data_IF_462486831589
#
_entry.id   IF_462486831589
#
_cell.length_a   1.000
_cell.length_b   1.000
_cell.length_c   1.000
_cell.angle_alpha   90.00
_cell.angle_beta   90.00
_cell.angle_gamma   90.00
#
_symmetry.space_group_name_H-M   'P 1'
#
loop_
_entity.id
_entity.type
_entity.pdbx_description
1 polymer ?
#
# COMPACT_ATOMS: atom_id res chain seq x y z
N UNK A 1 41.06 -58.98 37.58
CA UNK A 1 41.78 -60.04 37.10
C UNK A 1 42.58 -59.69 36.10
N UNK A 2 43.83 -59.40 36.13
CA UNK A 2 44.85 -60.74 36.61
C UNK A 2 45.23 -61.49 35.40
N UNK A 3 46.31 -61.08 34.54
CA UNK A 3 47.35 -62.12 34.18
C UNK A 3 47.32 -62.06 32.34
N UNK A 4 48.30 -61.95 31.39
CA UNK A 4 49.21 -62.90 30.96
C UNK A 4 50.76 -62.69 30.89
N UNK A 5 51.38 -62.34 31.76
CA UNK A 5 52.95 -62.33 31.21
C UNK A 5 53.39 -63.81 29.94
N UNK A 6 54.01 -63.89 29.27
CA UNK A 6 54.87 -64.67 29.27
C UNK A 6 56.08 -64.27 28.08
N UNK A 7 57.30 -64.69 28.25
CA UNK A 7 59.08 -64.44 27.88
C UNK A 7 59.39 -65.73 26.99
N UNK A 8 60.00 -65.45 26.04
CA UNK A 8 60.84 -66.56 25.76
C UNK A 8 61.89 -65.83 24.94
N UNK A 9 63.08 -66.55 26.06
CA UNK A 9 64.84 -66.06 25.74
C UNK A 9 64.92 -66.97 24.96
N UNK A 10 66.26 -66.96 24.11
CA UNK A 10 67.20 -67.43 23.63
C UNK A 10 67.82 -66.67 22.42
N UNK A 11 69.23 -66.03 22.76
CA UNK A 11 70.09 -66.94 23.11
C UNK A 11 71.50 -65.32 23.47
N UNK A 12 72.42 -65.56 24.49
CA UNK A 12 73.54 -65.03 24.24
C UNK A 12 74.57 -64.50 23.61
N UNK A 13 75.75 -63.56 23.01
CA UNK A 13 76.42 -63.11 22.74
C UNK A 13 76.65 -62.17 23.31
N UNK A 14 77.91 -62.04 23.71
CA UNK A 14 78.04 -60.75 24.82
C UNK A 14 79.24 -59.91 23.78
N UNK A 15 78.81 -58.91 23.56
CA UNK A 15 79.85 -58.06 22.75
C UNK A 15 79.96 -56.31 23.39
N UNK A 16 80.23 -56.32 24.30
CA UNK A 16 79.93 -54.50 24.66
C UNK A 16 81.01 -53.91 24.47
N UNK A 17 81.25 -53.23 23.32
CA UNK A 17 81.62 -51.95 22.71
C UNK A 17 81.47 -50.76 23.57
N UNK A 18 81.91 -50.03 23.95
CA UNK A 18 81.27 -49.00 24.55
C UNK A 18 80.90 -47.77 23.70
N UNK A 19 80.34 -47.82 22.93
CA UNK A 19 79.84 -46.48 22.43
C UNK A 19 78.53 -45.40 22.72
N UNK A 20 79.47 -44.09 23.22
CA UNK A 20 78.69 -43.30 23.94
C UNK A 20 78.10 -42.53 22.72
N UNK A 21 76.81 -42.81 22.80
CA UNK A 21 75.39 -42.27 21.82
C UNK A 21 75.06 -41.21 22.95
N UNK A 22 75.55 -40.14 22.98
CA UNK A 22 75.10 -39.02 22.55
C UNK A 22 73.88 -38.60 21.90
N UNK A 23 72.64 -38.93 21.42
CA UNK A 23 71.70 -38.90 20.87
C UNK A 23 71.84 -36.95 20.70
N UNK A 24 71.77 -36.37 19.94
CA UNK A 24 71.03 -35.10 19.46
C UNK A 24 69.84 -35.12 19.78
N UNK A 25 69.17 -34.15 20.53
CA UNK A 25 67.81 -33.68 20.07
C UNK A 25 67.87 -32.89 19.26
N UNK A 26 67.42 -33.30 17.89
CA UNK A 26 67.06 -32.16 16.67
C UNK A 26 65.89 -31.73 17.35
N UNK A 27 65.93 -30.28 17.99
CA UNK A 27 65.23 -29.00 17.86
C UNK A 27 64.53 -28.84 16.69
N UNK A 28 63.12 -29.58 16.51
CA UNK A 28 62.55 -29.15 15.27
C UNK A 28 61.84 -28.08 15.73
N UNK A 29 62.49 -27.17 14.93
CA UNK A 29 61.40 -25.96 14.98
C UNK A 29 60.50 -25.78 14.12
N UNK A 30 58.98 -26.43 15.02
CA UNK A 30 58.29 -26.07 14.26
C UNK A 30 57.64 -24.92 14.25
N UNK A 31 57.65 -24.22 12.77
CA UNK A 31 57.32 -23.06 12.07
C UNK A 31 55.55 -23.62 12.31
N UNK A 32 54.99 -23.07 12.81
CA UNK A 32 53.31 -22.87 13.03
C UNK A 32 53.09 -22.21 11.66
N UNK A 33 52.74 -23.30 10.51
CA UNK A 33 52.16 -22.79 9.13
C UNK A 33 50.66 -23.06 9.42
N UNK A 34 49.72 -21.81 9.94
CA UNK A 34 48.37 -21.64 9.74
C UNK A 34 47.72 -22.18 8.23
N UNK A 35 47.47 -23.70 8.41
CA UNK A 35 47.05 -24.03 7.20
C UNK A 35 46.04 -23.67 6.83
N UNK A 36 45.25 -22.72 6.39
CA UNK A 36 43.81 -22.25 6.49
C UNK A 36 43.19 -23.23 6.09
N UNK A 37 42.13 -24.19 6.77
CA UNK A 37 41.54 -25.19 6.16
C UNK A 37 40.45 -24.73 5.70
N UNK A 38 40.50 -25.12 4.20
CA UNK A 38 39.87 -24.46 3.25
C UNK A 38 38.18 -24.82 3.39
N UNK A 39 37.82 -25.64 4.13
CA UNK A 39 36.49 -26.18 4.69
C UNK A 39 36.01 -24.58 5.70
N UNK A 40 36.65 -24.23 6.53
CA UNK A 40 36.23 -22.70 7.33
C UNK A 40 36.37 -21.58 6.45
N UNK A 41 36.23 -21.69 5.05
CA UNK A 41 36.04 -20.39 4.68
C UNK A 41 35.29 -19.72 4.27
N UNK A 42 34.51 -20.60 3.49
CA UNK A 42 32.97 -19.89 2.98
C UNK A 42 31.91 -20.09 4.50
N UNK A 43 31.89 -21.01 5.67
CA UNK A 43 31.10 -20.82 6.98
C UNK A 43 31.81 -18.91 7.27
N UNK A 44 33.26 -18.74 8.06
CA UNK A 44 33.89 -17.28 7.93
C UNK A 44 33.21 -16.59 7.21
N UNK A 45 33.35 -16.19 6.10
CA UNK A 45 33.03 -15.81 4.88
C UNK A 45 31.74 -14.96 4.78
N UNK A 46 30.17 -15.87 5.32
CA UNK A 46 29.43 -15.95 5.45
C UNK A 46 28.93 -15.13 6.68
N UNK A 47 29.82 -15.61 8.24
CA UNK A 47 29.89 -14.83 9.40
C UNK A 47 30.46 -13.49 9.24
N UNK A 48 31.15 -13.18 8.22
CA UNK A 48 31.68 -11.27 8.24
C UNK A 48 31.07 -11.37 7.72
N UNK A 49 30.29 -11.33 6.13
CA UNK A 49 29.16 -10.76 5.62
C UNK A 49 27.91 -10.37 6.26
N UNK A 50 27.71 -11.23 7.32
CA UNK A 50 26.15 -11.30 7.92
C UNK A 50 26.77 -9.95 9.52
N UNK A 51 27.77 -10.27 9.88
CA UNK A 51 28.23 -8.84 10.75
C UNK A 51 28.16 -7.61 9.89
N UNK A 52 28.76 -7.60 8.74
CA UNK A 52 28.88 -6.51 8.03
C UNK A 52 27.74 -5.51 7.71
N UNK A 53 26.35 -6.97 7.37
CA UNK A 53 24.89 -5.85 7.16
C UNK A 53 24.57 -5.59 8.83
N UNK A 54 24.62 -6.17 8.89
CA UNK A 54 24.43 -5.69 10.85
C UNK A 54 24.97 -4.23 10.90
N UNK A 55 26.05 -4.16 10.84
CA UNK A 55 26.75 -2.59 11.09
C UNK A 55 26.39 -1.71 10.49
N UNK A 56 25.86 -2.11 8.80
CA UNK A 56 25.47 -1.37 7.89
C UNK A 56 23.83 -1.18 8.30
N UNK A 57 22.97 -2.12 8.60
CA UNK A 57 22.06 -1.57 8.94
C UNK A 57 21.55 -0.93 10.39
N UNK A 58 22.85 -0.82 11.14
CA UNK A 58 22.74 0.35 11.99
C UNK A 58 23.29 1.45 12.25
N UNK A 59 23.81 1.67 10.69
CA UNK A 59 24.20 2.52 9.91
C UNK A 59 23.79 3.36 8.98
N UNK A 60 22.23 3.13 9.08
CA UNK A 60 20.93 3.53 8.10
C UNK A 60 20.94 2.71 6.79
N UNK A 61 21.16 1.52 6.79
CA UNK A 61 21.03 0.43 5.83
C UNK A 61 21.64 0.63 4.95
N UNK A 62 21.60 -0.20 3.58
CA UNK A 62 22.34 -0.47 2.85
C UNK A 62 22.29 0.22 1.61
N UNK A 63 23.05 0.82 0.71
CA UNK A 63 22.48 2.15 -0.18
C UNK A 63 21.48 0.95 -1.41
N UNK A 64 20.05 1.44 -1.40
CA UNK A 64 19.19 0.99 -2.06
C UNK A 64 19.36 1.13 -3.71
N UNK A 65 19.76 0.16 -4.63
CA UNK A 65 19.75 0.37 -5.70
C UNK A 65 18.43 0.21 -6.83
N UNK A 66 18.31 1.22 -7.81
CA UNK A 66 17.22 -0.14 -9.00
C UNK A 66 17.34 -1.24 -9.10
N UNK A 67 16.13 -1.54 -9.74
CA UNK A 67 16.23 -3.11 -9.68
C UNK A 67 16.76 -3.54 -10.98
N UNK A 68 16.59 -2.34 -12.10
CA UNK A 68 17.49 -2.32 -13.34
C UNK A 68 18.70 -2.28 -13.41
N UNK A 69 19.94 -1.89 -12.13
CA UNK A 69 21.03 -2.04 -12.48
C UNK A 69 21.65 -3.28 -12.04
N UNK A 70 20.83 -4.60 -11.82
CA UNK A 70 21.46 -5.70 -11.52
C UNK A 70 21.31 -6.47 -12.99
N UNK A 71 21.90 -7.60 -13.07
CA UNK A 71 22.46 -8.19 -14.01
C UNK A 71 21.53 -9.47 -14.70
N UNK A 72 20.59 -9.30 -13.77
CA UNK A 72 19.50 -10.20 -13.86
C UNK A 72 18.50 -9.11 -13.90
N UNK A 73 18.20 -8.64 -15.03
CA UNK A 73 17.34 -7.42 -15.89
C UNK A 73 16.80 -7.91 -17.11
N UNK A 74 15.63 -7.59 -17.84
CA UNK A 74 15.39 -7.41 -19.23
C UNK A 74 14.04 -6.65 -18.88
N UNK A 75 14.35 -5.34 -19.41
CA UNK A 75 13.33 -4.57 -19.75
C UNK A 75 12.32 -5.24 -20.45
N UNK A 76 12.81 -5.52 -21.55
CA UNK A 76 11.37 -6.29 -22.20
C UNK A 76 10.94 -7.36 -21.94
N UNK A 77 11.26 -8.07 -20.82
CA UNK A 77 10.51 -9.22 -20.80
C UNK A 77 9.55 -9.02 -19.42
N UNK A 78 10.31 -7.71 -18.62
CA UNK A 78 9.52 -7.22 -17.87
C UNK A 78 8.47 -6.47 -18.02
N UNK A 79 8.16 -5.42 -18.91
CA UNK A 79 6.71 -5.31 -19.36
C UNK A 79 6.35 -6.13 -19.98
N UNK A 80 6.99 -7.06 -20.84
CA UNK A 80 6.05 -8.29 -21.17
C UNK A 80 4.75 -8.95 -20.23
N UNK A 81 5.79 -9.33 -19.05
CA UNK A 81 5.21 -9.97 -17.86
C UNK A 81 4.23 -8.95 -16.96
N UNK A 82 4.80 -7.80 -16.74
CA UNK A 82 3.92 -6.73 -16.43
C UNK A 82 2.71 -6.67 -16.66
N UNK A 83 2.41 -6.91 -17.96
CA UNK A 83 0.70 -6.64 -18.65
C UNK A 83 0.13 -8.04 -18.63
N UNK A 84 0.96 -9.03 -18.72
CA UNK A 84 0.24 -10.54 -18.31
C UNK A 84 -0.19 -10.75 -16.93
N UNK A 85 0.73 -10.33 -16.00
CA UNK A 85 0.10 -10.71 -14.71
C UNK A 85 -0.60 -9.58 -14.31
N UNK A 86 -1.35 -8.06 -14.92
CA UNK A 86 -2.38 -7.99 -14.76
C UNK A 86 -3.51 -8.00 -15.78
N UNK A 87 -3.30 -8.80 -16.55
CA UNK A 87 -4.24 -9.53 -17.53
C UNK A 87 -4.78 -8.63 -18.45
N UNK A 88 -3.93 -7.52 -18.82
CA UNK A 88 -4.55 -6.54 -19.10
C UNK A 88 -3.22 -6.65 -20.73
N UNK A 89 -4.34 -6.06 -22.12
CA UNK A 89 -3.33 -6.03 -23.39
C UNK A 89 -2.92 -4.26 -23.79
N UNK A 90 -1.45 -3.96 -22.78
CA UNK A 90 -1.13 -2.62 -23.24
C UNK A 90 -0.59 -2.63 -25.13
N UNK A 91 -0.20 -1.80 -25.58
CA UNK A 91 0.42 -0.78 -26.24
C UNK A 91 1.68 -0.79 -25.72
N UNK A 92 3.14 -1.44 -26.40
CA UNK A 92 4.33 -1.12 -25.86
C UNK A 92 4.85 -0.07 -25.92
N UNK A 93 4.77 0.79 -27.07
CA UNK A 93 5.03 1.98 -26.97
C UNK A 93 4.53 2.82 -26.04
N UNK A 94 3.11 2.96 -25.87
CA UNK A 94 2.39 4.03 -24.81
C UNK A 94 2.94 3.14 -23.19
N UNK A 95 2.79 2.31 -23.16
CA UNK A 95 3.04 1.65 -21.73
C UNK A 95 4.77 2.16 -21.45
N UNK A 96 5.81 2.33 -22.46
CA UNK A 96 7.24 2.68 -22.19
C UNK A 96 6.87 4.35 -21.95
N UNK A 97 6.22 4.71 -22.62
CA UNK A 97 6.07 6.36 -22.91
C UNK A 97 5.54 6.74 -21.17
N UNK A 98 4.17 6.06 -20.51
CA UNK A 98 4.20 6.05 -19.09
C UNK A 98 4.87 5.78 -18.25
N UNK A 99 5.67 4.90 -18.01
CA UNK A 99 6.89 4.78 -17.17
C UNK A 99 8.31 5.37 -17.38
N UNK A 100 8.19 6.03 -18.37
CA UNK A 100 8.98 7.24 -18.15
C UNK A 100 8.73 8.88 -17.90
N UNK A 101 9.72 8.58 -16.70
CA UNK A 101 9.58 9.93 -15.83
C UNK A 101 10.48 11.17 -16.60
N UNK A 102 9.91 12.20 -16.35
CA UNK A 102 10.43 13.56 -17.13
C UNK A 102 11.81 13.35 -16.93
N UNK A 103 12.17 13.04 -15.21
CA UNK A 103 13.40 13.10 -14.87
C UNK A 103 14.53 12.77 -15.16
N UNK A 104 14.02 11.84 -15.70
CA UNK A 104 14.80 10.35 -16.00
C UNK A 104 15.34 10.89 -17.43
N UNK A 105 15.38 11.32 -18.74
CA UNK A 105 14.77 12.20 -20.22
C UNK A 105 15.69 13.00 -19.36
N UNK A 106 15.96 14.09 -18.75
CA UNK A 106 16.85 15.03 -17.78
C UNK A 106 18.14 14.68 -17.76
N UNK A 107 18.64 13.49 -16.78
CA UNK A 107 19.64 13.10 -16.56
C UNK A 107 20.25 12.22 -17.58
N UNK A 108 19.51 11.37 -18.47
CA UNK A 108 19.94 10.79 -19.75
C UNK A 108 20.45 12.03 -20.65
N UNK A 109 19.79 12.86 -20.86
CA UNK A 109 20.44 13.51 -21.99
C UNK A 109 21.45 14.79 -21.26
N UNK A 110 21.58 15.00 -20.60
CA UNK A 110 22.77 15.34 -19.41
C UNK A 110 24.00 14.64 -19.77
N UNK A 111 23.99 13.20 -19.31
CA UNK A 111 24.86 12.05 -19.33
C UNK A 111 25.04 12.19 -20.88
N UNK A 112 24.29 12.00 -21.80
CA UNK A 112 25.14 11.82 -23.49
C UNK A 112 25.62 13.11 -23.98
N UNK A 113 25.61 14.52 -23.12
CA UNK A 113 26.33 15.58 -23.42
C UNK A 113 27.67 15.72 -22.82
N UNK A 114 27.77 14.75 -21.95
CA UNK A 114 28.68 15.09 -21.00
C UNK A 114 29.94 13.70 -22.04
N UNK A 115 29.11 12.80 -22.44
CA UNK A 115 29.75 11.92 -23.11
C UNK A 115 30.28 12.77 -24.80
N UNK A 116 29.67 13.63 -24.85
CA UNK A 116 29.64 14.65 -25.99
C UNK A 116 29.17 13.41 -27.93
N UNK A 117 28.12 13.17 -27.03
CA UNK A 117 26.87 12.38 -27.98
C UNK A 117 25.73 12.85 -28.11
N UNK A 118 24.96 13.43 -29.80
CA UNK A 118 23.77 14.56 -29.79
C UNK A 118 22.52 13.13 -28.99
N UNK A 119 21.73 14.34 -28.21
CA UNK A 119 20.37 14.08 -27.92
C UNK A 119 19.33 14.03 -28.96
N UNK A 120 19.53 12.72 -29.71
CA UNK A 120 18.14 12.09 -30.34
C UNK A 120 18.16 11.03 -29.88
N UNK A 121 17.09 11.62 -28.87
CA UNK A 121 16.61 10.19 -27.48
C UNK A 121 14.90 10.59 -28.01
N UNK A 122 13.96 9.33 -28.68
CA UNK A 122 13.09 9.30 -28.24
C UNK A 122 12.24 9.01 -27.72
N UNK A 123 12.61 9.59 -26.42
CA UNK A 123 11.82 9.43 -25.30
C UNK A 123 10.71 10.48 -25.32
N UNK A 124 9.38 10.08 -24.78
CA UNK A 124 7.95 10.85 -24.26
C UNK A 124 7.68 10.85 -22.91
N UNK A 125 7.23 12.44 -22.40
CA UNK A 125 7.37 12.45 -21.10
C UNK A 125 5.56 12.07 -20.59
N UNK A 126 5.64 11.44 -19.44
CA UNK A 126 4.33 10.74 -19.04
C UNK A 126 3.64 11.75 -18.13
N UNK A 127 3.59 12.76 -18.84
CA UNK A 127 2.90 14.24 -18.01
C UNK A 127 1.73 14.17 -18.55
N UNK A 128 1.85 14.04 -19.65
CA UNK A 128 0.14 14.28 -20.29
C UNK A 128 -0.81 13.09 -20.28
N UNK A 129 0.58 12.05 -19.86
CA UNK A 129 -0.48 10.83 -19.97
C UNK A 129 -0.99 10.88 -18.36
N UNK A 130 -0.42 11.26 -17.41
CA UNK A 130 -0.69 11.23 -15.94
C UNK A 130 -1.69 12.26 -16.01
N UNK A 131 -1.84 13.28 -16.38
CA UNK A 131 -3.24 14.39 -16.36
C UNK A 131 -4.18 13.75 -17.07
N UNK A 132 -4.70 13.32 -18.38
CA UNK A 132 -5.48 12.41 -18.77
C UNK A 132 -6.37 11.21 -17.71
N UNK A 133 -4.91 10.39 -17.33
CA UNK A 133 -5.18 9.30 -16.80
C UNK A 133 -5.94 9.29 -15.34
N UNK A 134 -5.36 10.87 -14.89
CA UNK A 134 -5.83 11.40 -13.56
C UNK A 134 -7.61 11.52 -13.46
N UNK A 135 -8.17 12.31 -15.16
CA UNK A 135 -9.33 12.86 -15.28
C UNK A 135 -10.11 11.29 -15.50
N UNK A 136 -9.84 10.55 -16.13
CA UNK A 136 -10.47 9.11 -16.31
C UNK A 136 -10.91 8.45 -14.98
N UNK A 137 -9.82 8.40 -13.83
CA UNK A 137 -10.03 7.94 -12.82
C UNK A 137 -11.09 8.56 -12.27
N UNK A 138 -10.68 10.15 -11.99
CA UNK A 138 -11.26 10.72 -11.23
C UNK A 138 -13.11 10.38 -11.43
N UNK A 139 -13.23 10.96 -13.02
CA UNK A 139 -14.49 10.89 -13.59
C UNK A 139 -15.37 9.51 -13.34
N UNK A 140 -14.27 8.21 -13.05
CA UNK A 140 -15.17 6.73 -12.76
C UNK A 140 -15.33 6.93 -11.42
N UNK A 141 -14.53 7.04 -10.67
CA UNK A 141 -14.39 6.86 -9.11
C UNK A 141 -15.50 7.69 -8.22
N UNK A 142 -16.20 8.95 -9.40
CA UNK A 142 -17.10 10.25 -8.79
C UNK A 142 -18.25 9.26 -9.38
N UNK A 143 -18.45 8.51 -10.40
CA UNK A 143 -19.87 7.59 -11.18
C UNK A 143 -20.00 6.70 -10.28
N UNK A 144 -18.93 6.07 -9.93
CA UNK A 144 -19.01 4.95 -9.17
C UNK A 144 -19.38 5.16 -7.55
N UNK A 145 -19.22 5.96 -7.20
CA UNK A 145 -19.61 6.80 -5.22
C UNK A 145 -21.19 6.58 -6.02
N UNK A 146 -21.11 7.61 -6.43
CA UNK A 146 -23.05 8.32 -6.46
C UNK A 146 -24.17 6.89 -7.30
N UNK A 147 -23.43 5.71 -8.09
CA UNK A 147 -24.02 4.67 -8.81
C UNK A 147 -24.52 4.14 -7.14
N UNK A 148 -23.57 3.62 -6.54
CA UNK A 148 -23.38 2.72 -5.20
C UNK A 148 -23.98 3.79 -4.15
N UNK A 149 -23.29 4.58 -3.71
CA UNK A 149 -24.22 5.68 -2.56
C UNK A 149 -25.38 6.26 -2.70
N UNK A 150 -26.44 5.90 -2.86
CA UNK A 150 -27.78 6.58 -3.43
C UNK A 150 -28.29 7.85 -2.98
N UNK A 151 -27.87 7.45 -1.17
CA UNK A 151 -28.90 8.09 -0.69
C UNK A 151 -27.53 9.09 0.54
N UNK A 152 -26.18 9.61 -0.04
CA UNK A 152 -25.18 10.36 0.39
C UNK A 152 -25.53 11.82 0.00
N UNK A 153 -24.87 12.61 0.85
CA UNK A 153 -24.08 14.12 0.36
C UNK A 153 -23.19 14.13 -0.52
N UNK A 154 -22.84 14.82 -1.22
CA UNK A 154 -21.86 15.03 -2.18
C UNK A 154 -20.67 15.57 -1.57
N UNK A 155 -20.68 15.73 -0.30
CA UNK A 155 -19.43 16.34 0.37
C UNK A 155 -18.44 14.89 1.42
N UNK A 156 -19.63 13.67 1.33
CA UNK A 156 -19.09 12.62 1.48
C UNK A 156 -18.18 11.94 0.32
N UNK A 157 -19.05 11.99 -0.94
CA UNK A 157 -18.63 11.29 -1.59
C UNK A 157 -17.12 11.60 -2.18
N UNK A 158 -16.92 12.74 -2.07
CA UNK A 158 -15.94 14.34 -2.48
C UNK A 158 -14.89 13.09 -1.59
N UNK A 159 -15.03 13.59 -0.32
CA UNK A 159 -14.14 12.70 0.95
C UNK A 159 -13.72 11.65 0.48
N UNK A 160 -14.46 10.41 0.02
CA UNK A 160 -13.75 9.45 -0.80
C UNK A 160 -13.12 9.21 -1.90
N UNK A 161 -13.53 9.93 -2.64
CA UNK A 161 -12.82 10.26 -3.66
C UNK A 161 -11.73 10.85 -3.44
N UNK A 162 -11.65 12.29 -2.62
CA UNK A 162 -10.25 12.49 -2.01
C UNK A 162 -9.63 11.48 -1.87
N UNK A 163 -10.11 10.91 -0.69
CA UNK A 163 -9.11 9.62 -0.30
C UNK A 163 -8.41 8.49 -1.72
N UNK A 164 -9.21 8.44 -2.24
CA UNK A 164 -8.93 7.16 -2.78
C UNK A 164 -8.24 7.97 -4.35
N UNK A 165 -8.07 9.24 -4.43
CA UNK A 165 -7.12 9.91 -5.16
C UNK A 165 -6.02 10.41 -4.99
N UNK A 166 -5.73 10.05 -3.38
CA UNK A 166 -4.68 10.67 -2.53
C UNK A 166 -3.20 10.27 -2.61
N UNK A 167 -1.84 10.77 -2.78
CA UNK A 167 -1.01 10.64 -2.98
C UNK A 167 -0.30 9.51 -2.63
N UNK A 168 -0.64 9.36 -0.77
CA UNK A 168 -0.54 8.09 -0.45
C UNK A 168 -0.89 6.62 -0.67
N UNK A 169 -2.52 6.82 -1.48
CA UNK A 169 -2.98 5.53 -1.30
C UNK A 169 -2.66 5.20 -3.18
N UNK A 170 -2.39 5.93 -3.81
CA UNK A 170 -1.71 5.79 -5.13
C UNK A 170 -0.48 5.21 -5.05
N UNK A 171 0.39 6.07 -4.12
CA UNK A 171 2.09 5.03 -4.02
C UNK A 171 1.87 3.51 -3.42
N UNK A 172 0.96 3.45 -2.61
CA UNK A 172 0.90 2.18 -1.92
C UNK A 172 0.08 1.06 -2.88
N UNK A 173 -0.59 1.17 -3.71
CA UNK A 173 -1.14 0.60 -5.22
C UNK A 173 -0.17 0.43 -6.12
N UNK A 174 0.55 1.83 -6.65
CA UNK A 174 1.57 1.81 -7.29
C UNK A 174 2.86 0.78 -6.98
N UNK A 175 3.18 0.98 -5.59
CA UNK A 175 4.65 -0.38 -4.71
C UNK A 175 3.59 -2.07 -4.97
N UNK A 176 2.34 -1.80 -4.81
CA UNK A 176 2.05 -3.29 -4.48
C UNK A 176 1.97 -4.29 -6.30
N UNK A 177 1.49 -3.38 -7.19
CA UNK A 177 1.24 -3.76 -8.89
C UNK A 177 3.20 -3.98 -8.92
N UNK A 178 4.01 -3.25 -8.73
CA UNK A 178 5.58 -3.91 -8.95
C UNK A 178 6.17 -2.42 -9.60
N UNK A 179 5.20 -1.11 -9.66
CA UNK A 179 5.62 0.19 -10.86
C UNK A 179 7.38 0.35 -10.65
N UNK A 180 7.82 0.03 -8.90
CA UNK A 180 9.20 0.25 -8.55
C UNK A 180 10.15 -0.17 -9.29
N UNK A 181 10.01 -1.04 -10.28
CA UNK A 181 10.87 -1.19 -10.73
C UNK A 181 11.16 -1.39 -11.89
N UNK A 182 9.90 -0.87 -12.66
CA UNK A 182 9.39 -0.49 -13.71
C UNK A 182 9.54 0.67 -14.48
N UNK A 183 9.47 1.69 -13.52
CA UNK A 183 9.68 2.52 -14.11
C UNK A 183 11.55 3.63 -13.92
N UNK A 184 11.50 4.28 -15.12
CA UNK A 184 11.93 4.56 -15.46
C UNK A 184 12.45 6.77 -14.46
N UNK A 185 12.93 6.56 -13.40
CA UNK A 185 13.14 7.44 -12.80
C UNK A 185 14.56 7.69 -12.28
N UNK A 186 14.90 9.18 -12.04
CA UNK A 186 15.97 9.50 -11.97
C UNK A 186 16.19 9.61 -10.30
N UNK A 187 15.08 9.95 -9.59
CA UNK A 187 15.43 9.92 -7.79
C UNK A 187 15.04 8.46 -7.77
N UNK A 188 16.05 7.79 -6.62
CA UNK A 188 16.25 6.15 -6.39
C UNK A 188 16.15 6.60 -4.95
N UNK A 189 15.59 5.91 -3.73
CA UNK A 189 14.51 5.02 -3.74
C UNK A 189 13.40 6.89 -4.77
N UNK A 190 12.08 6.40 -5.61
CA UNK A 190 11.26 7.43 -6.98
C UNK A 190 10.40 7.69 -5.20
N UNK A 191 10.41 9.46 -5.60
CA UNK A 191 9.77 10.28 -4.76
C UNK A 191 7.64 9.72 -4.77
N UNK A 192 7.06 9.70 -4.32
CA UNK A 192 5.45 9.99 -3.75
C UNK A 192 4.61 10.25 -5.18
N UNK A 193 5.09 11.70 -5.93
CA UNK A 193 4.70 12.08 -6.73
C UNK A 193 5.24 11.41 -8.09
N UNK A 194 6.12 10.87 -8.08
CA UNK A 194 6.75 9.34 -9.35
C UNK A 194 5.85 8.49 -9.19
N UNK A 195 5.40 8.02 -8.21
CA UNK A 195 5.01 6.74 -8.37
C UNK A 195 3.35 7.20 -9.10
N UNK A 196 2.86 7.98 -7.95
CA UNK A 196 1.39 8.64 -8.84
C UNK A 196 1.36 9.09 -10.21
N UNK A 197 2.36 9.62 -10.48
CA UNK A 197 2.30 10.29 -12.07
C UNK A 197 2.30 9.13 -12.96
N UNK A 198 3.45 8.21 -12.69
CA UNK A 198 3.50 7.16 -13.51
C UNK A 198 1.78 5.97 -13.35
N UNK A 199 1.41 6.01 -12.14
CA UNK A 199 0.03 4.99 -12.18
C UNK A 199 -0.93 5.50 -13.22
N UNK A 200 -1.34 7.19 -12.78
CA UNK A 200 -2.08 7.87 -13.46
C UNK A 200 -1.87 7.46 -15.32
N UNK A 201 -0.33 8.07 -15.55
CA UNK A 201 -0.07 7.51 -17.00
C UNK A 201 -0.17 6.23 -17.45
N UNK A 202 -0.23 4.98 -16.43
CA UNK A 202 -0.57 3.92 -16.57
C UNK A 202 -1.86 3.37 -16.89
N UNK A 203 -2.68 3.98 -15.99
CA UNK A 203 -4.29 4.08 -16.58
C UNK A 203 -4.64 4.32 -17.92
N UNK A 204 -4.11 6.16 -18.44
CA UNK A 204 -4.28 6.01 -19.72
C UNK A 204 -3.77 5.67 -20.70
N UNK A 205 -2.77 4.49 -20.78
CA UNK A 205 -2.02 4.02 -21.72
C UNK A 205 -2.81 2.84 -22.31
N UNK A 206 -3.37 2.32 -20.60
CA UNK A 206 -4.60 1.38 -21.11
C UNK A 206 -5.84 1.74 -21.63
N UNK A 207 -6.21 2.95 -21.02
CA UNK A 207 -7.24 3.79 -21.63
C UNK A 207 -7.20 3.67 -23.47
N UNK A 208 -5.87 4.06 -23.87
CA UNK A 208 -5.72 4.11 -25.22
C UNK A 208 -5.64 2.72 -26.41
N UNK A 209 -4.94 1.66 -25.40
CA UNK A 209 -5.17 0.75 -25.65
C UNK A 209 -5.70 -0.22 -25.82
N UNK A 210 -6.78 -0.04 -24.63
CA UNK A 210 -7.87 -1.62 -24.58
C UNK A 210 -9.57 -1.15 -24.56
N UNK A 211 -9.59 0.81 -24.48
CA UNK A 211 -10.40 1.26 -24.19
C UNK A 211 -10.52 1.13 -22.80
N UNK A 212 -11.76 2.86 -22.79
CA UNK A 212 -11.82 3.52 -21.39
C UNK A 212 -12.77 2.42 -20.52
N UNK A 213 -13.70 1.53 -21.01
CA UNK A 213 -14.33 0.65 -20.17
C UNK A 213 -13.30 -0.27 -19.35
N UNK A 214 -11.84 -1.08 -20.42
CA UNK A 214 -11.43 -1.83 -19.83
C UNK A 214 -10.35 -1.09 -18.65
N UNK A 215 -9.95 -0.04 -18.83
CA UNK A 215 -9.22 1.11 -17.40
C UNK A 215 -10.21 1.47 -16.63
N UNK A 216 -11.46 1.35 -16.43
CA UNK A 216 -12.39 1.91 -15.21
C UNK A 216 -12.34 0.57 -14.85
N UNK A 217 -12.60 -0.35 -15.21
CA UNK A 217 -12.57 -2.07 -14.43
C UNK A 217 -10.99 -2.28 -13.53
N UNK A 218 -9.77 -1.83 -14.48
CA UNK A 218 -8.87 -1.80 -13.90
C UNK A 218 -8.47 -0.61 -12.33
N UNK A 219 -9.52 0.49 -12.99
CA UNK A 219 -9.25 1.07 -11.69
C UNK A 219 -10.30 1.43 -10.44
N UNK A 220 -11.27 0.24 -10.82
CA UNK A 220 -12.07 -0.68 -9.96
C UNK A 220 -11.23 -1.24 -8.68
N UNK A 221 -10.23 -2.74 -9.56
CA UNK A 221 -9.78 -3.26 -8.62
C UNK A 221 -9.06 -2.92 -8.12
N UNK A 222 -8.08 -2.11 -8.46
CA UNK A 222 -6.48 -1.47 -7.60
C UNK A 222 -6.86 -0.69 -6.79
N UNK A 223 -7.73 0.64 -7.08
CA UNK A 223 -7.87 1.93 -6.51
C UNK A 223 -9.29 1.64 -5.70
N UNK A 224 -10.15 1.37 -6.13
CA UNK A 224 -11.80 1.04 -5.49
C UNK A 224 -11.75 -0.03 -4.42
N UNK A 225 -10.81 -0.76 -4.54
CA UNK A 225 -10.90 -1.78 -3.20
C UNK A 225 -9.97 -1.35 -1.84
N UNK A 226 -9.66 -0.16 -1.87
CA UNK A 226 -8.75 0.49 -1.06
C UNK A 226 -9.56 1.07 -0.33
N UNK A 227 -10.83 0.89 -0.22
CA UNK A 227 -11.87 1.39 0.58
C UNK A 227 -12.66 0.25 1.14
N UNK A 228 -11.93 -0.84 0.29
CA UNK A 228 -12.68 -1.80 2.00
C UNK A 228 -12.05 -2.08 2.96
N UNK A 229 -12.73 -2.05 4.37
CA UNK A 229 -11.85 -2.16 5.33
C UNK A 229 -11.72 -0.98 5.89
N UNK A 230 -12.18 0.17 5.33
CA UNK A 230 -11.78 1.90 5.75
C UNK A 230 -13.36 1.76 6.29
N UNK A 231 -13.84 2.82 7.32
CA UNK A 231 -14.96 3.49 8.13
C UNK A 231 -15.44 4.68 7.08
N UNK A 232 -16.23 4.34 6.06
CA UNK A 232 -16.25 5.77 5.22
C UNK A 232 -16.71 6.84 5.79
N UNK A 233 -17.17 7.03 7.37
CA UNK A 233 -17.91 7.98 7.75
C UNK A 233 -16.59 8.82 9.00
N UNK A 234 -15.74 8.05 8.90
CA UNK A 234 -14.21 8.42 9.27
C UNK A 234 -13.74 9.77 8.28
N UNK A 235 -13.74 9.33 7.32
CA UNK A 235 -13.21 9.73 6.07
C UNK A 235 -13.97 11.35 6.27
N UNK A 236 -14.87 11.53 6.36
CA UNK A 236 -15.98 12.76 6.56
C UNK A 236 -16.32 13.32 7.87
N UNK A 237 -15.90 14.38 8.22
CA UNK A 237 -16.44 14.65 9.94
C UNK A 237 -17.16 16.28 9.75
N UNK A 238 -18.63 15.98 9.87
CA UNK A 238 -19.33 16.81 9.60
C UNK A 238 -19.33 17.71 10.94
N UNK A 239 -19.75 19.28 10.88
CA UNK A 239 -19.06 20.28 11.76
C UNK A 239 -20.34 20.29 13.09
N UNK A 240 -21.49 19.78 12.40
CA UNK A 240 -22.15 19.98 13.34
C UNK A 240 -23.75 18.80 12.92
N UNK A 241 -23.34 17.66 13.61
CA UNK A 241 -23.95 16.36 13.87
C UNK A 241 -25.51 16.04 14.07
N UNK A 242 -25.57 17.36 15.18
CA UNK A 242 -26.82 17.07 15.98
C UNK A 242 -27.60 18.30 15.18
N UNK A 243 -27.25 19.23 14.92
CA UNK A 243 -27.87 20.06 13.85
C UNK A 243 -28.36 19.79 12.63
N UNK A 244 -27.40 19.21 12.34
CA UNK A 244 -27.65 18.66 10.30
C UNK A 244 -28.72 17.17 10.77
N UNK A 245 -28.64 16.54 12.07
CA UNK A 245 -29.82 15.33 12.14
C UNK A 245 -31.40 15.83 12.73
N UNK A 246 -30.87 16.81 13.35
CA UNK A 246 -32.74 17.76 13.92
C UNK A 246 -32.79 18.59 12.40
N UNK A 247 -32.64 19.25 11.82
CA UNK A 247 -32.66 19.51 10.18
C UNK A 247 -33.50 18.51 9.47
N UNK A 248 -32.57 17.24 9.59
CA UNK A 248 -33.14 16.30 8.60
C UNK A 248 -34.57 15.60 8.86
N UNK A 249 -34.32 15.49 10.25
CA UNK A 249 -35.39 14.73 11.13
C UNK A 249 -37.19 16.14 10.56
N UNK A 250 -36.81 17.26 10.75
CA UNK A 250 -37.86 18.01 10.78
C UNK A 250 -38.09 18.21 8.72
N UNK A 251 -37.81 18.10 8.11
CA UNK A 251 -37.87 17.64 6.23
C UNK A 251 -38.13 16.49 6.51
N UNK A 252 -37.89 15.56 7.34
CA UNK A 252 -39.17 14.43 7.18
C UNK A 252 -40.26 14.65 7.77
N UNK A 253 -40.57 16.00 8.29
CA UNK A 253 -41.82 15.84 9.08
C UNK A 253 -42.46 14.62 10.40
N UNK A 254 -40.88 14.51 11.16
CA UNK A 254 -40.24 13.65 12.22
C UNK A 254 -40.27 14.92 13.64
N UNK A 255 -40.62 14.09 14.85
CA UNK A 255 -40.42 15.04 15.87
C UNK A 255 -38.74 15.05 16.26
N UNK A 256 -38.45 16.20 16.33
CA UNK A 256 -37.18 17.06 16.83
C UNK A 256 -36.34 15.92 17.78
N UNK A 257 -35.08 15.39 17.65
CA UNK A 257 -34.67 13.85 18.14
C UNK A 257 -34.51 14.53 19.39
N UNK A 258 -34.78 13.77 20.89
CA UNK A 258 -34.48 13.81 22.08
C UNK A 258 -33.27 13.03 22.35
N UNK A 259 -32.32 13.56 23.12
CA UNK A 259 -31.40 12.97 23.66
C UNK A 259 -31.47 12.23 25.07
N UNK A 260 -31.03 10.85 25.17
CA UNK A 260 -31.28 10.67 26.39
C UNK A 260 -30.75 9.25 26.65
N UNK A 261 -29.86 9.89 28.10
CA UNK A 261 -28.91 9.11 29.05
C UNK A 261 -29.54 7.44 28.93
N UNK A 262 -28.95 5.94 28.40
CA UNK A 262 -29.31 4.95 28.03
C UNK A 262 -28.15 4.46 29.34
N UNK A 263 -27.82 4.85 29.21
CA UNK A 263 -26.34 3.89 30.09
C UNK A 263 -25.28 4.78 30.73
N UNK A 264 -24.37 4.12 31.77
CA UNK A 264 -23.27 5.75 32.23
C UNK A 264 -22.33 4.29 33.26
N UNK A 265 -20.96 4.33 33.02
CA UNK A 265 -20.10 3.22 33.69
C UNK A 265 -18.90 4.18 34.67
N UNK A 266 -18.85 3.97 35.55
CA UNK A 266 -17.36 4.71 35.92
C UNK A 266 -17.68 6.33 35.79
N UNK A 267 -18.77 6.95 36.15
CA UNK A 267 -18.94 8.11 36.07
C UNK A 267 -18.26 9.49 36.97
N UNK A 268 -17.57 8.70 37.99
CA UNK A 268 -16.82 9.60 38.72
C UNK A 268 -15.24 9.43 38.75
N UNK A 269 -14.83 8.52 37.72
CA UNK A 269 -13.28 8.12 36.59
C UNK A 269 -13.22 8.76 35.78
N UNK A 270 -11.72 8.34 36.02
CA UNK A 270 -11.16 9.31 34.42
C UNK A 270 -11.53 8.31 33.22
N UNK A 271 -11.92 6.75 33.16
CA UNK A 271 -12.51 6.28 32.39
C UNK A 271 -13.84 6.32 32.15
N UNK A 272 -14.40 7.41 32.59
CA UNK A 272 -15.98 7.15 32.46
C UNK A 272 -16.28 7.19 31.27
N UNK A 273 -17.67 6.23 30.86
CA UNK A 273 -18.39 5.81 30.13
C UNK A 273 -19.87 6.34 29.70
N UNK A 274 -20.54 6.95 28.87
CA UNK A 274 -21.31 7.28 28.84
C UNK A 274 -22.17 6.89 27.06
N UNK A 275 -23.60 6.46 27.46
CA UNK A 275 -24.15 5.75 26.37
C UNK A 275 -25.24 6.60 26.43
N UNK A 276 -25.82 7.25 25.26
CA UNK A 276 -27.05 8.70 24.57
C UNK A 276 -27.42 7.39 23.66
N UNK A 277 -28.76 7.87 23.48
CA UNK A 277 -29.65 7.19 22.65
C UNK A 277 -30.64 8.64 22.20
N UNK A 278 -30.74 8.26 21.37
CA UNK A 278 -31.46 9.67 19.66
C UNK A 278 -33.49 8.83 19.80
N UNK A 279 -34.19 9.52 20.28
CA UNK A 279 -35.41 8.84 20.06
C UNK A 279 -36.15 10.17 18.94
N UNK A 280 -37.32 9.71 18.48
CA UNK A 280 -38.05 10.63 17.65
C UNK A 280 -39.20 10.41 17.66
N UNK A 281 -40.20 11.19 18.08
CA UNK A 281 -41.51 10.17 18.18
C UNK A 281 -41.89 9.35 19.02
N UNK A 282 -40.86 8.89 19.79
CA UNK A 282 -40.70 7.91 21.08
C UNK A 282 -40.21 6.52 20.15
N UNK A 283 -39.62 6.65 18.98
CA UNK A 283 -39.16 5.79 18.54
C UNK A 283 -37.79 5.70 18.63
N UNK A 284 -36.81 4.44 19.02
CA UNK A 284 -35.56 4.62 19.17
C UNK A 284 -34.67 4.51 17.62
N UNK A 285 -33.79 6.01 17.14
CA UNK A 285 -33.13 6.12 16.14
C UNK A 285 -31.76 5.26 16.19
N UNK A 286 -30.99 5.37 16.81
CA UNK A 286 -29.29 5.00 17.33
C UNK A 286 -29.23 5.07 18.98
N UNK A 287 -27.93 5.07 19.34
CA UNK A 287 -27.16 5.20 20.33
C UNK A 287 -25.99 5.44 20.13
N UNK A 288 -24.96 6.39 20.47
CA UNK A 288 -23.72 6.67 20.92
C UNK A 288 -22.75 6.62 22.14
N UNK A 289 -21.52 6.01 22.11
CA UNK A 289 -21.08 6.05 23.55
C UNK A 289 -20.25 7.33 23.35
N UNK A 290 -19.53 7.97 24.34
CA UNK A 290 -18.75 8.43 24.45
C UNK A 290 -18.00 8.98 25.98
N UNK A 291 -17.09 9.45 26.26
CA UNK A 291 -16.17 10.00 27.51
C UNK A 291 -16.76 10.73 28.22
N UNK A 292 -17.44 11.74 27.26
CA UNK A 292 -18.35 12.86 27.95
C UNK A 292 -19.76 12.73 27.53
N UNK A 293 -21.01 13.25 28.16
CA UNK A 293 -21.89 13.60 27.46
C UNK A 293 -22.19 14.02 26.44
N UNK A 294 -21.33 15.05 26.18
CA UNK A 294 -21.12 16.08 24.78
C UNK A 294 -21.02 15.38 24.09
N UNK A 295 -19.52 14.41 23.70
CA UNK A 295 -19.43 13.49 23.06
C UNK A 295 -19.88 12.49 22.58
N UNK A 296 -20.87 11.89 23.64
CA UNK A 296 -21.81 10.41 23.56
C UNK A 296 -23.09 11.22 22.90
N UNK A 297 -23.26 12.18 23.16
CA UNK A 297 -24.28 12.88 22.39
C UNK A 297 -24.18 13.41 21.06
N UNK A 298 -23.17 13.75 20.77
CA UNK A 298 -22.39 14.04 19.14
C UNK A 298 -21.99 12.45 18.74
N UNK A 299 -21.57 11.48 19.09
CA UNK A 299 -21.63 10.17 18.77
C UNK A 299 -22.42 9.44 18.15
N UNK A 300 -23.76 9.79 19.21
CA UNK A 300 -24.80 8.83 19.10
C UNK A 300 -25.93 9.71 17.39
N UNK A 301 -25.58 11.14 17.71
CA UNK A 301 -26.00 11.87 16.37
C UNK A 301 -25.54 11.54 15.06
N UNK A 302 -23.94 11.16 15.11
CA UNK A 302 -23.21 10.36 13.83
C UNK A 302 -23.75 9.45 13.44
N UNK A 303 -23.73 8.79 14.57
CA UNK A 303 -24.43 7.38 14.14
C UNK A 303 -25.69 7.20 13.39
N UNK A 304 -26.99 7.91 13.84
CA UNK A 304 -27.90 8.67 13.62
C UNK A 304 -27.89 8.59 12.06
N UNK A 305 -26.91 9.93 11.78
CA UNK A 305 -26.78 9.79 9.98
C UNK A 305 -26.03 8.77 9.13
N UNK A 306 -25.17 8.14 10.11
CA UNK A 306 -24.91 6.58 9.21
C UNK A 306 -26.00 5.88 9.08
N UNK A 307 -26.90 5.43 10.15
CA UNK A 307 -28.20 4.82 9.36
C UNK A 307 -29.19 5.39 8.11
N UNK A 308 -29.38 6.85 8.19
CA UNK A 308 -29.65 8.11 7.40
C UNK A 308 -29.10 7.81 6.36
N UNK A 309 -27.54 7.87 5.66
CA UNK A 309 -27.28 7.74 5.11
C UNK A 309 -26.93 6.14 4.40
N UNK A 310 -27.09 5.27 5.01
CA UNK A 310 -27.08 3.80 4.15
C UNK A 310 -25.76 3.20 4.48
N UNK A 311 -24.39 3.98 5.53
CA UNK A 311 -23.31 3.63 5.83
C UNK A 311 -23.16 3.15 7.05
N UNK A 312 -23.76 2.52 7.52
CA UNK A 312 -23.57 1.78 8.54
C UNK A 312 -22.51 0.17 8.36
N UNK A 313 -21.79 -0.20 9.54
CA UNK A 313 -20.84 -0.85 9.31
C UNK A 313 -21.60 -2.29 8.34
N UNK A 314 -23.13 -2.41 8.73
CA UNK A 314 -23.78 -3.52 8.26
C UNK A 314 -24.11 -3.24 6.87
N UNK A 315 -24.00 -2.61 6.48
CA UNK A 315 -23.99 -2.50 5.07
C UNK A 315 -23.65 -3.28 3.86
N UNK A 316 -24.43 -3.45 2.44
CA UNK A 316 -24.39 -4.58 1.72
C UNK A 316 -22.50 -3.93 1.40
N UNK A 317 -21.81 -5.43 1.31
CA UNK A 317 -20.69 -4.89 0.53
C UNK A 317 -20.32 -4.72 -0.97
N UNK A 318 -19.34 -3.54 -1.00
CA UNK A 318 -19.00 -2.62 -2.59
C UNK A 318 -19.73 -3.77 -3.88
N UNK A 319 -20.47 -3.45 -4.80
CA UNK A 319 -20.92 -3.96 -5.79
C UNK A 319 -19.31 -4.59 -6.94
N UNK A 320 -18.58 -5.71 -7.10
CA UNK A 320 -17.72 -6.08 -7.31
C UNK A 320 -17.81 -6.96 -8.39
N UNK A 321 -16.75 -6.88 -10.04
CA UNK A 321 -16.99 -8.27 -10.50
C UNK A 321 -18.79 -7.86 -11.30
N UNK A 322 -19.05 -9.26 -11.46
CA UNK A 322 -19.75 -9.43 -12.27
C UNK A 322 -21.49 -8.61 -11.85
N UNK A 323 -21.65 -8.12 -10.15
CA UNK A 323 -22.20 -7.27 -10.03
C UNK A 323 -22.20 -6.20 -10.31
N UNK A 324 -21.17 -5.10 -11.23
CA UNK A 324 -20.78 -4.46 -11.62
C UNK A 324 -21.65 -3.72 -13.28
N UNK A 325 -21.70 -5.21 -13.70
CA UNK A 325 -22.05 -5.01 -15.24
C UNK A 325 -23.59 -4.75 -15.62
N UNK A 326 -24.20 -4.55 -14.33
CA UNK A 326 -25.91 -4.60 -14.38
C UNK A 326 -25.83 -2.86 -13.91
N UNK A 327 -24.87 -2.28 -13.21
CA UNK A 327 -24.62 -0.58 -12.68
C UNK A 327 -23.65 0.06 -13.73
N UNK A 328 -22.83 -0.77 -14.45
CA UNK A 328 -22.29 0.15 -15.82
C UNK A 328 -22.68 1.50 -16.20
N UNK A 329 -23.67 0.97 -16.61
CA UNK A 329 -24.86 1.78 -17.45
C UNK A 329 -24.96 3.02 -16.51
N UNK A 330 -25.52 2.88 -15.39
CA UNK A 330 -26.09 3.89 -14.43
C UNK A 330 -24.66 4.31 -13.80
N UNK A 331 -23.17 3.97 -14.05
CA UNK A 331 -21.75 4.82 -13.35
C UNK A 331 -21.97 5.74 -14.62
N UNK A 332 -21.77 5.44 -15.74
CA UNK A 332 -21.70 6.28 -16.79
C UNK A 332 -22.47 7.59 -16.83
N UNK A 333 -23.61 7.13 -16.64
CA UNK A 333 -24.44 8.65 -16.78
C UNK A 333 -24.86 9.36 -15.46
N UNK A 334 -24.04 9.31 -14.30
CA UNK A 334 -23.74 9.71 -13.20
C UNK A 334 -22.47 10.19 -13.08
N UNK A 335 -21.06 10.36 -13.87
CA UNK A 335 -20.28 10.47 -13.82
C UNK A 335 -20.01 12.20 -13.68
N UNK A 336 -20.63 12.72 -14.66
CA UNK A 336 -21.10 14.47 -14.76
C UNK A 336 -22.16 15.05 -13.79
N UNK A 337 -23.01 14.03 -12.83
CA UNK A 337 -23.93 14.40 -11.99
C UNK A 337 -23.72 14.62 -10.84
N UNK A 338 -23.67 15.85 -9.69
CA UNK A 338 -23.41 15.55 -8.77
C UNK A 338 -24.58 15.24 -7.62
N UNK A 339 -24.03 14.92 -6.90
CA UNK A 339 -25.49 14.78 -5.70
C UNK A 339 -25.45 15.64 -4.93
N UNK A 340 -27.07 15.68 -4.17
CA UNK A 340 -27.14 16.83 -3.51
C UNK A 340 -26.37 17.42 -2.22
N UNK A 341 -26.39 18.37 -2.59
CA UNK A 341 -24.93 19.14 -1.23
C UNK A 341 -26.12 19.19 0.20
N UNK A 342 -25.12 18.59 1.15
CA UNK A 342 -25.80 18.80 2.32
C UNK A 342 -26.48 19.88 2.94
N UNK A 343 -26.03 20.73 2.36
CA UNK A 343 -26.81 22.15 2.85
C UNK A 343 -28.40 22.10 1.78
N UNK A 344 -28.61 21.87 0.95
CA UNK A 344 -30.00 21.51 0.25
C UNK A 344 -30.30 20.32 0.90
N UNK A 345 -29.74 19.36 1.11
CA UNK A 345 -29.97 17.88 1.49
C UNK A 345 -31.21 18.12 2.66
N UNK A 346 -30.61 19.07 3.91
CA UNK A 346 -30.81 19.23 4.57
C UNK A 346 -32.33 19.93 4.60
N UNK A 347 -32.58 20.80 3.62
CA UNK A 347 -33.91 22.13 3.24
C UNK A 347 -35.26 21.01 2.54
N UNK A 348 -34.49 20.39 1.67
CA UNK A 348 -35.30 19.84 0.37
C UNK A 348 -35.48 18.30 0.75
N UNK A 349 -37.07 17.63 0.64
CA UNK A 349 -37.18 16.29 0.38
C UNK A 349 -36.56 15.22 -0.53
N UNK A 350 -35.25 14.71 -0.21
CA UNK A 350 -34.14 14.18 -0.93
C UNK A 350 -35.22 12.78 -1.12
N UNK A 351 -35.76 12.02 -1.98
CA UNK A 351 -36.19 10.81 -2.01
C UNK A 351 -35.41 9.15 -2.29
N UNK A 352 -34.59 9.99 -3.05
CA UNK A 352 -33.52 9.28 -3.99
C UNK A 352 -32.31 10.09 -3.95
N UNK A 353 -31.43 10.10 -4.56
CA UNK A 353 -30.30 10.97 -4.78
C UNK A 353 -30.50 11.15 -6.24
N UNK A 354 -31.23 9.89 -7.38
CA UNK A 354 -31.46 9.98 -8.03
C UNK A 354 -32.64 10.07 -8.32
N UNK A 355 -33.38 11.67 -8.30
CA UNK A 355 -34.38 12.13 -8.62
C UNK A 355 -34.80 13.91 -8.60
#
# INVERSE_FOLDING_TARGET
MAALWKTCQQCLRYGFSNVSIYTSITAVNAISKRNFKAHWVAPTLRELKRRKVIEEDRNGGQKIFHRSTFLEWNYDAEIFAFSNRLGEKFNDSSLRAALTHKSYIERETARLSDVGVESNLQFQDNEALAQKGGEIMSKFINGYLRAVFTQVPEELIRAMHDFLTSNSTLETVAKHIGLGDLMLCADFPCKTETYVKSFKAVVAALAESSGEERARVFVQDLVVTQLYGQDVNELWNPVDPVGNLTAILKREGKAEPEFRLIRQSGSSSILAVYYVGVYSDKNFISEGAGESLEVAKEMAAREALKKLFHTEDSMRALPFGRQLKNIQSKIAQLENQPNVQLSEWISKKVMSAVH
#
